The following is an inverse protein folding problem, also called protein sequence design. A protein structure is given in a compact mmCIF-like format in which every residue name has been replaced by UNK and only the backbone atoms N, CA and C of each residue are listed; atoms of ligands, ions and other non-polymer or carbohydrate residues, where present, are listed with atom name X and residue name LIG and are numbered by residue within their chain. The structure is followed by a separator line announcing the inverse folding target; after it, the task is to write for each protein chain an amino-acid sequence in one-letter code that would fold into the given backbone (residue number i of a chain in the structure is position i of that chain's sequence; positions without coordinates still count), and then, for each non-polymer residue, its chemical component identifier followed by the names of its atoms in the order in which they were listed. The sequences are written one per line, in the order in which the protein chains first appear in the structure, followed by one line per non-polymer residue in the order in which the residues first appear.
data_IF_974550278044
#
_entry.id   IF_974550278044
#
_cell.length_a   1.000
_cell.length_b   1.000
_cell.length_c   1.000
_cell.angle_alpha   90.00
_cell.angle_beta   90.00
_cell.angle_gamma   90.00
#
_symmetry.space_group_name_H-M   'P 1'
#
loop_
_entity.id
_entity.type
_entity.pdbx_description
1 polymer ?
#
# COMPACT_ATOMS: atom_id res chain seq x y z
N UNK A 1 -32.01 -10.09 9.68
CA UNK A 1 -32.97 -11.53 10.13
C UNK A 1 -32.58 -11.49 12.09
N UNK A 2 -33.73 -11.13 12.44
CA UNK A 2 -33.12 -11.50 14.07
C UNK A 2 -33.09 -12.55 14.69
N UNK A 3 -32.57 -12.38 15.30
CA UNK A 3 -31.83 -13.81 15.95
C UNK A 3 -32.82 -13.59 17.70
N UNK A 4 -33.66 -14.89 16.84
CA UNK A 4 -34.01 -15.37 18.52
C UNK A 4 -33.37 -16.92 19.48
N UNK A 5 -33.97 -16.28 20.94
CA UNK A 5 -32.98 -17.12 22.00
C UNK A 5 -33.24 -18.64 21.74
N UNK A 6 -31.77 -19.18 22.49
CA UNK A 6 -31.93 -20.15 23.53
C UNK A 6 -32.14 -21.76 23.20
N UNK A 7 -32.63 -22.08 21.94
CA UNK A 7 -32.41 -23.50 21.23
C UNK A 7 -30.95 -23.76 20.56
N UNK A 8 -30.74 -22.40 19.57
CA UNK A 8 -29.18 -22.56 18.73
C UNK A 8 -28.47 -23.12 19.43
N UNK A 9 -27.89 -22.79 20.45
CA UNK A 9 -26.45 -23.22 21.36
C UNK A 9 -25.93 -24.61 20.87
N UNK A 10 -27.19 -25.22 20.90
CA UNK A 10 -26.43 -27.31 20.84
C UNK A 10 -26.50 -26.98 19.36
N UNK A 11 -27.19 -26.51 18.41
CA UNK A 11 -26.85 -26.94 16.56
C UNK A 11 -26.12 -25.22 16.50
N UNK A 12 -25.85 -24.65 16.57
CA UNK A 12 -24.36 -23.51 16.29
C UNK A 12 -22.99 -24.38 16.75
N UNK A 13 -22.83 -24.89 17.91
CA UNK A 13 -21.68 -26.09 18.03
C UNK A 13 -21.36 -26.88 17.33
N UNK A 14 -23.12 -27.46 16.76
CA UNK A 14 -22.64 -28.72 15.41
C UNK A 14 -22.45 -27.74 14.16
N UNK A 15 -22.65 -26.41 13.50
CA UNK A 15 -22.10 -26.12 12.85
C UNK A 15 -21.21 -25.73 12.48
N UNK A 16 -20.25 -25.50 13.35
CA UNK A 16 -19.47 -24.82 13.71
C UNK A 16 -18.44 -25.97 12.98
N UNK A 17 -18.49 -27.34 14.00
CA UNK A 17 -17.67 -28.33 13.74
C UNK A 17 -17.68 -29.25 12.48
N UNK A 18 -19.26 -29.07 11.94
CA UNK A 18 -19.27 -29.27 10.12
C UNK A 18 -18.31 -28.42 9.05
N UNK A 19 -18.74 -27.37 9.57
CA UNK A 19 -17.88 -26.18 8.68
C UNK A 19 -16.43 -26.33 9.09
N UNK A 20 -15.68 -26.36 10.42
CA UNK A 20 -14.05 -26.67 10.57
C UNK A 20 -13.99 -28.13 9.77
N UNK A 21 -14.95 -28.65 9.88
CA UNK A 21 -14.25 -30.44 8.81
C UNK A 21 -14.32 -30.05 7.38
N UNK A 22 -15.56 -29.16 7.06
CA UNK A 22 -15.51 -29.15 5.48
C UNK A 22 -14.63 -27.77 4.82
N UNK A 23 -14.31 -27.04 6.01
CA UNK A 23 -12.77 -26.07 5.63
C UNK A 23 -11.92 -27.09 5.56
N UNK A 24 -11.42 -27.75 6.55
CA UNK A 24 -10.44 -28.72 6.33
C UNK A 24 -9.81 -29.60 5.22
N UNK A 25 -11.55 -30.22 5.19
CA UNK A 25 -11.30 -30.76 3.62
C UNK A 25 -11.14 -30.04 2.38
N UNK A 26 -11.36 -28.73 2.17
CA UNK A 26 -11.49 -27.98 1.06
C UNK A 26 -10.01 -27.11 0.94
N UNK A 27 -9.77 -27.35 2.32
CA UNK A 27 -8.20 -26.51 2.79
C UNK A 27 -7.12 -28.12 2.34
N UNK A 28 -7.64 -28.67 2.47
CA UNK A 28 -6.69 -29.82 1.81
C UNK A 28 -6.15 -30.46 0.27
N UNK A 29 -7.48 -29.55 -0.09
CA UNK A 29 -7.80 -30.87 -1.37
C UNK A 29 -8.05 -29.64 -2.76
N UNK A 30 -7.99 -28.51 -2.35
CA UNK A 30 -8.42 -27.02 -3.17
C UNK A 30 -7.16 -26.16 -2.96
N UNK A 31 -6.72 -26.35 -2.24
CA UNK A 31 -5.45 -24.88 -1.32
C UNK A 31 -6.41 -23.97 -1.42
N UNK A 32 -7.11 -23.82 -1.23
CA UNK A 32 -8.14 -22.75 -1.14
C UNK A 32 -7.61 -21.57 0.32
N UNK A 33 -7.03 -20.85 -0.08
CA UNK A 33 -6.06 -19.58 1.49
C UNK A 33 -7.04 -18.81 1.79
N UNK A 34 -8.00 -18.11 1.12
CA UNK A 34 -9.32 -17.22 1.50
C UNK A 34 -10.51 -17.98 2.34
N UNK A 35 -10.39 -17.25 3.76
CA UNK A 35 -11.75 -17.72 4.32
C UNK A 35 -12.08 -16.29 4.87
N UNK A 36 -13.88 -16.16 4.10
CA UNK A 36 -14.50 -14.74 4.64
C UNK A 36 -15.33 -15.74 6.34
N UNK A 37 -15.22 -14.97 7.34
CA UNK A 37 -15.56 -15.27 8.36
C UNK A 37 -16.96 -14.04 8.41
N UNK A 38 -18.07 -14.52 8.96
CA UNK A 38 -19.15 -12.97 9.91
C UNK A 38 -18.77 -13.28 11.01
N UNK A 39 -18.43 -12.65 11.39
CA UNK A 39 -18.25 -12.38 12.86
C UNK A 39 -19.45 -11.57 13.77
N UNK A 40 -21.04 -11.92 13.98
CA UNK A 40 -21.64 -11.18 14.60
C UNK A 40 -21.29 -10.59 16.08
N UNK A 41 -21.56 -9.41 15.80
CA UNK A 41 -21.05 -8.40 17.54
C UNK A 41 -22.06 -8.01 18.12
N UNK A 42 -23.50 -8.03 17.66
CA UNK A 42 -24.80 -7.47 18.08
C UNK A 42 -25.73 -7.94 17.31
N UNK A 43 -27.23 -7.99 17.70
CA UNK A 43 -28.00 -8.13 16.74
C UNK A 43 -28.01 -7.34 15.36
N UNK A 44 -27.67 -6.64 15.21
CA UNK A 44 -27.47 -5.57 14.14
C UNK A 44 -26.61 -5.56 13.33
N UNK A 45 -24.86 -5.78 13.95
CA UNK A 45 -23.64 -5.83 13.41
C UNK A 45 -22.91 -6.74 13.20
N UNK A 46 -22.32 -7.28 11.44
CA UNK A 46 -21.78 -8.28 11.33
C UNK A 46 -20.52 -7.68 10.72
N UNK A 47 -19.53 -7.80 11.16
CA UNK A 47 -18.19 -8.25 10.42
C UNK A 47 -17.70 -8.90 10.01
N UNK A 48 -17.20 -8.38 7.89
CA UNK A 48 -16.69 -9.52 7.08
C UNK A 48 -15.05 -9.71 7.48
N UNK A 49 -14.21 -10.93 7.85
CA UNK A 49 -12.86 -10.93 8.01
C UNK A 49 -12.64 -11.80 7.03
N UNK A 50 -11.14 -10.82 6.63
CA UNK A 50 -10.96 -12.23 5.64
C UNK A 50 -9.73 -12.69 6.57
N UNK A 51 -10.01 -14.00 7.00
CA UNK A 51 -8.42 -14.86 7.82
C UNK A 51 -8.16 -15.48 6.56
N UNK A 52 -6.30 -15.11 6.03
CA UNK A 52 -5.56 -15.86 5.24
C UNK A 52 -4.66 -17.03 6.54
N UNK A 53 -4.82 -18.08 6.52
CA UNK A 53 -4.29 -19.16 7.06
C UNK A 53 -3.31 -18.43 8.45
N UNK A 54 -3.04 -19.06 9.68
CA UNK A 54 -2.74 -18.77 10.87
C UNK A 54 -1.21 -18.73 10.80
N UNK A 55 -0.69 -18.71 9.62
CA UNK A 55 1.14 -18.33 9.00
C UNK A 55 1.20 -17.49 8.34
N UNK A 56 0.49 -16.54 8.15
CA UNK A 56 0.17 -15.55 6.56
C UNK A 56 0.76 -14.31 6.79
N UNK A 57 0.98 -13.76 5.58
CA UNK A 57 1.70 -12.15 5.70
C UNK A 57 1.09 -11.15 6.57
N UNK A 58 -0.40 -11.07 6.13
CA UNK A 58 -1.38 -10.27 6.52
C UNK A 58 -1.24 -9.99 7.89
N UNK A 59 -1.59 -11.55 8.78
CA UNK A 59 -1.91 -11.83 10.15
C UNK A 59 -0.67 -10.95 11.18
N UNK A 60 0.30 -11.68 10.14
CA UNK A 60 1.73 -11.34 11.41
C UNK A 60 1.81 -9.41 10.93
N UNK A 61 1.72 -9.03 10.20
CA UNK A 61 1.51 -7.51 9.76
C UNK A 61 0.44 -6.99 10.34
N UNK A 62 -0.69 -7.34 10.47
CA UNK A 62 -1.46 -6.23 11.28
C UNK A 62 -1.26 -6.58 12.85
N UNK A 63 -0.86 -7.51 13.58
CA UNK A 63 -0.78 -7.90 14.83
C UNK A 63 0.48 -6.83 15.27
N UNK A 64 2.28 -6.62 14.17
CA UNK A 64 2.51 -5.62 14.60
C UNK A 64 2.41 -4.35 14.42
N UNK A 65 1.38 -4.00 13.49
CA UNK A 65 1.10 -2.59 12.45
C UNK A 65 -0.23 -1.91 14.02
N UNK A 66 -0.88 -2.60 14.61
CA UNK A 66 -2.02 -1.92 15.25
C UNK A 66 -1.46 -2.30 16.58
N UNK A 67 -0.49 -3.14 16.97
CA UNK A 67 0.14 -3.88 18.58
C UNK A 67 -1.14 -4.27 19.28
N UNK A 68 -2.16 -5.12 18.24
CA UNK A 68 -2.91 -6.04 19.15
C UNK A 68 -2.66 -7.14 18.73
N UNK A 69 -2.73 -8.09 19.97
CA UNK A 69 -2.52 -9.52 20.30
C UNK A 69 -3.70 -10.43 19.91
N UNK A 70 -4.98 -10.06 20.02
CA UNK A 70 -6.00 -10.72 19.67
C UNK A 70 -6.45 -10.45 18.65
N UNK A 71 -5.95 -9.66 17.69
CA UNK A 71 -6.25 -9.35 16.26
C UNK A 71 -6.04 -10.92 15.22
N UNK A 72 -7.15 -10.86 14.67
CA UNK A 72 -6.62 -11.99 13.87
C UNK A 72 -7.38 -11.65 12.01
N UNK A 73 -6.51 -10.98 11.91
CA UNK A 73 -6.99 -10.59 9.78
C UNK A 73 -7.16 -8.73 9.78
N UNK A 74 -7.45 -8.64 8.91
CA UNK A 74 -8.29 -7.71 8.61
C UNK A 74 -9.81 -7.04 8.23
N UNK A 75 -10.69 -6.48 8.38
CA UNK A 75 -11.96 -6.33 8.66
C UNK A 75 -12.29 -5.72 6.88
N UNK A 76 -12.89 -6.07 6.14
CA UNK A 76 -13.88 -5.75 4.95
C UNK A 76 -14.88 -5.06 5.37
N UNK A 77 -15.16 -3.97 4.96
CA UNK A 77 -16.37 -3.28 4.75
C UNK A 77 -17.85 -4.05 4.68
N UNK A 78 -18.60 -3.66 5.95
CA UNK A 78 -19.75 -4.16 5.95
C UNK A 78 -21.42 -3.34 5.33
N UNK A 79 -20.56 -2.55 5.38
CA UNK A 79 -22.51 -1.22 4.82
C UNK A 79 -22.80 -1.53 3.22
N UNK A 80 -23.96 -1.40 2.89
CA UNK A 80 -24.04 -1.27 1.58
C UNK A 80 -23.82 -2.30 0.36
N UNK A 81 -24.09 -2.42 -0.82
CA UNK A 81 -23.45 -3.27 -1.62
C UNK A 81 -22.08 -4.00 -1.72
N UNK A 82 -21.13 -2.83 -1.54
CA UNK A 82 -19.75 -2.76 -1.41
C UNK A 82 -19.34 -4.07 -0.09
N UNK A 83 -19.96 -4.23 0.64
CA UNK A 83 -19.73 -4.98 1.94
C UNK A 83 -18.86 -6.30 1.55
N UNK A 84 -17.60 -6.83 1.72
CA UNK A 84 -16.73 -7.67 1.45
C UNK A 84 -15.93 -7.52 0.17
N UNK A 85 -15.76 -6.32 -0.20
CA UNK A 85 -14.84 -6.34 -1.90
C UNK A 85 -14.19 -4.88 -1.37
N UNK A 86 -14.05 -4.41 -0.19
CA UNK A 86 -13.58 -2.87 0.21
C UNK A 86 -13.05 -3.17 1.76
N UNK A 87 -11.63 -2.30 2.50
CA UNK A 87 -11.58 -2.42 3.60
C UNK A 87 -12.59 -1.32 4.32
N UNK A 88 -12.73 -1.93 5.49
CA UNK A 88 -13.47 -1.61 6.44
C UNK A 88 -13.13 -0.17 6.89
N UNK A 89 -13.63 1.21 6.20
CA UNK A 89 -13.70 2.36 5.54
C UNK A 89 -13.03 3.23 7.21
N UNK A 90 -13.64 2.93 8.06
CA UNK A 90 -12.96 3.54 9.33
C UNK A 90 -11.93 3.34 9.76
N UNK A 91 -11.67 1.75 9.36
CA UNK A 91 -10.10 1.46 9.84
C UNK A 91 -8.93 1.98 8.94
N UNK A 92 -9.62 2.10 7.69
CA UNK A 92 -8.75 2.05 6.39
C UNK A 92 -8.90 3.57 5.21
N UNK A 93 -9.41 4.66 6.24
CA UNK A 93 -10.13 5.67 5.60
C UNK A 93 -9.14 6.03 4.23
N UNK A 94 -7.71 6.14 4.82
CA UNK A 94 -7.06 6.95 3.30
C UNK A 94 -6.07 6.16 2.51
N UNK A 95 -6.97 4.28 2.34
CA UNK A 95 -6.35 3.35 2.08
C UNK A 95 -7.25 3.63 1.11
N UNK A 96 -6.39 3.12 -0.34
CA UNK A 96 -6.62 2.91 -1.38
C UNK A 96 -7.96 1.84 -2.00
N UNK A 97 -7.79 0.48 -1.54
CA UNK A 97 -9.02 -0.20 -1.71
C UNK A 97 -10.04 -0.01 -0.52
N UNK A 98 -10.21 1.50 -0.10
CA UNK A 98 -11.76 1.83 0.90
C UNK A 98 -12.87 2.06 0.28
N UNK A 99 -13.76 1.79 0.31
CA UNK A 99 -15.17 2.14 -0.33
C UNK A 99 -15.75 3.04 -0.87
N UNK A 100 -14.93 4.17 -0.86
CA UNK A 100 -15.29 5.58 -1.37
C UNK A 100 -14.01 6.95 -1.51
N UNK A 101 -14.29 7.48 -2.35
CA UNK A 101 -13.19 8.73 -2.71
C UNK A 101 -12.71 9.35 -1.47
N UNK A 102 -11.27 9.96 -1.41
CA UNK A 102 -11.26 10.83 -0.03
C UNK A 102 -10.51 11.51 -0.54
N UNK A 103 -10.24 12.87 -0.08
CA UNK A 103 -9.79 13.92 -0.88
C UNK A 103 -8.11 13.83 0.50
N UNK A 104 -7.13 14.19 -0.39
CA UNK A 104 -6.03 14.45 0.21
C UNK A 104 -5.18 12.77 -0.51
N UNK A 105 -4.34 12.62 0.31
CA UNK A 105 -3.07 11.42 -0.26
C UNK A 105 -4.03 9.87 0.38
N UNK A 106 -3.99 9.43 -0.93
CA UNK A 106 -4.30 8.03 -0.40
C UNK A 106 -3.16 7.21 -0.48
N UNK A 107 -3.15 6.08 0.12
CA UNK A 107 -1.93 4.93 0.98
C UNK A 107 -2.25 3.63 -0.45
N UNK A 108 -0.91 3.10 -0.56
CA UNK A 108 -1.01 1.83 -0.93
C UNK A 108 -0.32 1.18 0.37
N UNK A 109 -1.31 0.76 1.12
CA UNK A 109 -0.80 0.29 2.88
C UNK A 109 -0.35 -1.25 2.32
N UNK A 110 0.78 -1.43 3.50
CA UNK A 110 1.08 -3.06 3.58
C UNK A 110 0.40 -4.16 3.77
N UNK A 111 -1.09 -3.66 3.71
CA UNK A 111 -2.55 -4.83 4.15
C UNK A 111 -2.73 -4.82 2.61
N UNK A 112 -2.64 -4.30 2.01
CA UNK A 112 -2.98 -4.13 0.19
C UNK A 112 -2.39 -5.14 -0.38
N UNK A 113 -0.81 -4.95 -0.25
CA UNK A 113 0.29 -5.73 -0.87
C UNK A 113 0.04 -7.26 0.25
N UNK A 114 -0.05 -7.10 1.46
CA UNK A 114 0.18 -8.40 2.00
C UNK A 114 -1.19 -9.24 1.68
N UNK A 115 -2.16 -8.62 1.42
CA UNK A 115 -3.56 -9.30 0.70
C UNK A 115 -3.39 -10.14 -0.47
N UNK A 116 -2.60 -9.03 -1.87
CA UNK A 116 -2.19 -9.29 -2.82
C UNK A 116 -1.42 -10.83 -2.81
N UNK A 117 0.01 -10.45 -2.10
CA UNK A 117 0.65 -11.55 -1.84
C UNK A 117 -0.45 -13.06 -1.36
N UNK A 118 -0.54 -12.93 -0.41
CA UNK A 118 -1.69 -13.88 0.46
C UNK A 118 -2.74 -14.20 -0.70
N UNK A 119 -3.13 -13.79 -1.88
CA UNK A 119 -3.94 -14.00 -2.93
C UNK A 119 -3.05 -15.29 -3.85
N UNK A 120 -1.97 -15.14 -3.87
CA UNK A 120 -1.65 -15.74 -5.32
C UNK A 120 -2.15 -15.28 -6.51
N UNK A 121 -2.50 -14.05 -6.66
CA UNK A 121 -2.84 -13.59 -8.04
C UNK A 121 -1.56 -13.27 -8.71
N UNK A 122 -1.05 -12.52 -7.75
CA UNK A 122 -0.06 -12.00 -8.43
C UNK A 122 1.49 -12.80 -8.50
N UNK A 123 2.51 -12.83 -9.19
CA UNK A 123 3.39 -13.96 -9.13
C UNK A 123 4.62 -13.15 -8.59
N UNK A 124 4.69 -11.64 -8.12
CA UNK A 124 5.60 -11.52 -6.75
C UNK A 124 4.59 -10.01 -6.54
N UNK A 125 5.36 -9.89 -4.94
CA UNK A 125 4.66 -8.56 -4.30
C UNK A 125 5.49 -8.04 -3.73
N UNK A 126 6.14 -6.84 -3.74
CA UNK A 126 7.36 -6.21 -2.69
C UNK A 126 6.16 -5.59 -1.54
N UNK A 127 6.41 -6.15 -0.19
CA UNK A 127 5.65 -4.96 0.58
C UNK A 127 6.70 -4.10 1.17
N UNK A 128 7.92 -3.87 0.54
CA UNK A 128 8.70 -2.62 0.73
C UNK A 128 8.22 -1.72 -0.06
N UNK A 129 7.54 -1.56 -0.96
CA UNK A 129 7.03 -0.92 -1.81
C UNK A 129 5.73 -0.25 -1.31
N UNK A 130 5.23 -0.77 -0.09
CA UNK A 130 3.92 0.02 0.66
C UNK A 130 4.10 1.38 1.44
N UNK A 131 3.44 2.15 0.94
CA UNK A 131 3.34 3.41 1.35
C UNK A 131 3.04 3.49 3.40
N UNK A 132 3.86 4.76 3.99
CA UNK A 132 3.71 4.68 5.49
C UNK A 132 2.03 4.89 5.75
N UNK A 133 1.86 3.86 5.89
CA UNK A 133 0.18 4.06 6.02
C UNK A 133 0.34 4.28 8.00
N UNK A 134 -0.41 5.41 8.48
CA UNK A 134 -0.07 5.78 9.88
C UNK A 134 -1.54 5.90 10.48
N UNK A 135 -2.52 5.82 9.59
CA UNK A 135 -3.92 5.59 10.30
C UNK A 135 -4.46 4.12 11.20
N UNK A 136 -4.40 4.25 12.74
CA UNK A 136 -5.15 3.38 13.71
C UNK A 136 -3.47 2.75 14.17
N UNK A 137 -2.01 3.48 13.48
CA UNK A 137 -0.79 2.73 13.57
C UNK A 137 -0.89 2.81 15.60
N UNK A 138 -0.56 1.58 15.80
CA UNK A 138 0.10 1.43 17.44
C UNK A 138 -0.97 2.03 18.39
N UNK A 139 -2.35 2.10 17.49
CA UNK A 139 -3.00 2.57 18.42
C UNK A 139 -4.06 1.02 19.68
N UNK A 140 -3.47 -0.17 19.69
CA UNK A 140 -4.10 -1.14 20.35
C UNK A 140 -5.13 -1.31 19.94
N UNK A 141 -5.81 -2.74 20.22
CA UNK A 141 -7.18 -3.59 20.10
C UNK A 141 -8.29 -2.93 20.28
N UNK A 142 -8.25 -1.42 20.88
CA UNK A 142 -9.18 -0.61 21.30
C UNK A 142 -9.87 -0.04 20.63
N UNK A 143 -8.63 0.17 18.98
CA UNK A 143 -9.02 1.13 17.94
C UNK A 143 -9.89 0.92 16.69
N UNK A 144 -9.71 -1.02 17.34
CA UNK A 144 -10.59 -1.58 16.06
C UNK A 144 -12.19 -2.12 15.99
N UNK A 145 -12.81 -0.95 17.51
CA UNK A 145 -14.08 -1.81 18.24
C UNK A 145 -14.64 -0.58 18.72
N UNK A 146 -13.53 0.97 18.43
CA UNK A 146 -14.40 1.96 19.01
C UNK A 146 -14.24 3.12 18.38
N UNK A 147 -15.06 4.45 18.20
CA UNK A 147 -14.72 5.56 18.06
C UNK A 147 -14.18 6.56 18.93
N UNK A 148 -13.35 6.03 19.83
CA UNK A 148 -12.87 6.92 20.89
C UNK A 148 -12.20 8.44 20.48
N UNK A 149 -12.78 9.38 20.81
CA UNK A 149 -12.03 10.51 20.85
C UNK A 149 -10.44 10.93 21.41
N UNK A 150 -9.98 9.83 22.07
CA UNK A 150 -8.66 9.55 22.20
C UNK A 150 -7.35 9.83 21.17
N UNK A 151 -8.36 8.56 20.49
CA UNK A 151 -7.42 8.38 18.76
C UNK A 151 -7.35 9.87 18.04
N UNK A 152 -6.59 10.22 17.02
CA UNK A 152 -6.07 11.25 16.82
C UNK A 152 -7.26 10.83 15.18
N UNK A 153 -7.52 9.97 14.71
CA UNK A 153 -7.86 9.60 13.66
C UNK A 153 -9.60 10.05 13.57
N UNK A 154 -10.36 10.30 15.19
CA UNK A 154 -11.35 10.60 14.97
C UNK A 154 -11.57 11.73 15.78
N UNK A 155 -12.91 12.91 15.20
CA UNK A 155 -12.96 13.76 15.53
C UNK A 155 -14.37 13.83 16.07
N UNK A 156 -14.95 15.27 16.91
CA UNK A 156 -16.19 15.77 17.36
C UNK A 156 -16.80 16.09 16.70
N UNK A 157 -18.08 15.46 16.59
CA UNK A 157 -19.36 15.98 15.71
C UNK A 157 -19.27 17.69 15.56
N UNK A 158 -18.93 18.23 16.83
CA UNK A 158 -19.23 19.73 17.02
C UNK A 158 -17.64 20.23 16.94
N UNK A 159 -16.69 20.00 16.08
CA UNK A 159 -15.80 21.01 15.64
C UNK A 159 -15.46 21.35 14.70
N UNK A 160 -15.11 22.69 14.94
CA UNK A 160 -15.20 23.97 13.92
C UNK A 160 -13.96 23.11 13.06
N UNK A 161 -13.57 24.11 11.82
CA UNK A 161 -12.53 23.65 10.91
C UNK A 161 -11.60 23.23 11.39
N UNK A 162 -10.95 21.91 11.38
CA UNK A 162 -9.74 21.82 11.38
C UNK A 162 -8.80 20.90 10.90
N UNK A 163 -7.58 20.74 11.17
CA UNK A 163 -6.66 20.17 9.70
C UNK A 163 -7.29 18.02 9.61
N UNK A 164 -7.58 17.96 8.41
CA UNK A 164 -7.52 16.36 8.28
C UNK A 164 -6.29 15.37 9.00
N UNK A 165 -6.69 14.05 9.36
CA UNK A 165 -5.70 13.60 9.55
C UNK A 165 -4.58 13.75 9.27
N UNK A 166 -4.07 13.71 7.75
CA UNK A 166 -2.69 13.40 7.41
C UNK A 166 -2.26 15.00 7.13
N UNK A 167 -3.01 16.40 7.51
CA UNK A 167 -2.94 17.40 7.16
C UNK A 167 -2.84 17.39 6.35
N UNK A 168 -3.36 17.36 4.65
CA UNK A 168 -3.40 17.40 3.26
C UNK A 168 -4.03 18.77 3.28
N UNK A 169 -5.00 18.82 4.04
CA UNK A 169 -6.39 19.83 4.34
C UNK A 169 -6.93 20.23 5.23
N UNK A 170 -7.20 21.73 5.20
CA UNK A 170 -9.04 21.74 5.60
C UNK A 170 -10.41 20.86 5.97
N UNK A 171 -10.47 20.76 7.09
CA UNK A 171 -11.49 19.75 7.10
C UNK A 171 -12.41 19.83 8.06
N UNK A 172 -13.64 19.35 7.74
CA UNK A 172 -14.61 19.41 9.30
C UNK A 172 -15.02 18.15 9.46
N UNK A 173 -15.40 17.64 10.75
CA UNK A 173 -16.21 16.33 10.92
C UNK A 173 -17.35 15.93 9.78
N UNK A 174 -17.23 15.05 9.62
CA UNK A 174 -18.19 14.59 8.59
C UNK A 174 -18.38 12.80 8.71
N UNK A 175 -19.51 11.97 8.65
CA UNK A 175 -20.14 10.63 8.45
C UNK A 175 -20.07 10.53 6.98
N UNK A 176 -19.51 9.63 6.33
CA UNK A 176 -20.03 9.35 5.16
C UNK A 176 -20.90 7.74 5.35
N UNK A 177 -21.50 7.13 4.31
CA UNK A 177 -22.33 5.72 4.07
C UNK A 177 -21.34 4.69 4.66
N UNK A 178 -19.99 4.85 4.77
CA UNK A 178 -19.02 3.74 5.18
C UNK A 178 -18.33 4.04 6.26
N UNK A 179 -18.07 5.21 6.83
CA UNK A 179 -17.83 5.48 8.17
C UNK A 179 -18.68 5.24 9.58
N UNK A 180 -18.25 4.82 10.34
CA UNK A 180 -19.16 4.62 11.73
C UNK A 180 -19.11 5.46 12.68
N UNK A 181 -17.66 6.38 12.21
CA UNK A 181 -16.92 7.58 13.44
C UNK A 181 -16.97 8.66 12.11
N UNK A 182 -17.45 10.15 13.32
CA UNK A 182 -16.84 11.47 12.69
C UNK A 182 -15.38 11.74 12.53
N UNK A 183 -14.92 11.37 11.07
CA UNK A 183 -13.62 11.67 10.72
C UNK A 183 -13.63 13.05 9.92
N UNK A 184 -12.11 13.60 9.72
CA UNK A 184 -11.70 15.03 9.49
C UNK A 184 -11.88 14.68 7.73
N UNK A 185 -13.60 15.17 7.23
CA UNK A 185 -13.09 15.12 5.50
C UNK A 185 -12.85 16.58 4.93
N UNK A 186 -11.68 16.61 4.24
CA UNK A 186 -11.30 17.84 3.36
C UNK A 186 -12.58 18.29 2.77
N UNK A 187 -12.92 19.69 2.61
CA UNK A 187 -14.21 20.17 1.53
C UNK A 187 -13.69 20.56 0.61
N UNK A 188 -14.01 21.02 -0.51
CA UNK A 188 -14.06 21.69 -2.06
C UNK A 188 -13.17 23.08 -1.87
N UNK A 189 -12.00 22.95 -2.74
CA UNK A 189 -11.08 24.01 -2.34
C UNK A 189 -10.54 24.19 -1.27
N UNK A 190 -10.15 22.78 -0.61
CA UNK A 190 -9.55 23.37 0.84
C UNK A 190 -7.91 22.05 0.62
N UNK A 191 -7.72 21.62 -0.38
CA UNK A 191 -6.34 20.91 -0.21
C UNK A 191 -5.98 21.48 -0.72
N UNK A 192 -4.61 21.43 0.72
CA UNK A 192 -3.84 22.43 0.71
C UNK A 192 -2.24 22.41 -0.39
N UNK A 193 -2.83 20.73 -0.89
CA UNK A 193 -1.81 20.26 -1.70
C UNK A 193 -2.02 21.00 -3.14
N UNK A 194 -2.81 21.48 -3.34
CA UNK A 194 -3.43 22.10 -4.63
C UNK A 194 -3.01 22.95 -4.91
N UNK A 195 -2.63 23.65 -6.00
CA UNK A 195 -1.98 24.91 -6.63
C UNK A 195 -3.33 25.84 -6.87
N UNK A 196 -4.10 24.97 -7.32
CA UNK A 196 -5.19 25.87 -7.56
C UNK A 196 -6.58 26.08 -6.59
N UNK A 197 -6.42 25.26 -5.41
CA UNK A 197 -7.38 25.37 -4.18
C UNK A 197 -7.08 26.72 -3.49
N UNK A 198 -6.56 27.85 -3.95
CA UNK A 198 -6.27 28.95 -3.26
C UNK A 198 -7.70 29.68 -2.31
N UNK A 199 -7.31 29.56 -1.59
CA UNK A 199 -8.27 30.62 -0.56
C UNK A 199 -8.75 32.02 -1.01
N UNK A 200 -9.58 32.72 -1.19
CA UNK A 200 -9.77 34.21 -1.69
C UNK A 200 -9.08 35.08 -0.93
N UNK A 201 -8.74 34.67 0.85
CA UNK A 201 -8.11 35.43 1.23
C UNK A 201 -6.69 35.37 1.70
N UNK A 202 -5.93 34.56 0.81
CA UNK A 202 -4.56 33.91 1.02
C UNK A 202 -3.10 34.73 1.57
N UNK A 203 -3.40 36.31 0.73
CA UNK A 203 -2.67 36.99 1.26
C UNK A 203 -2.31 37.66 2.43
N UNK A 204 -4.00 37.53 3.18
CA UNK A 204 -3.94 38.05 4.42
C UNK A 204 -3.94 37.20 5.52
N UNK A 205 -3.78 36.08 5.10
CA UNK A 205 -3.22 35.05 5.74
C UNK A 205 -1.78 34.54 6.02
N UNK A 206 -1.54 34.62 4.72
CA UNK A 206 0.01 34.40 5.00
C UNK A 206 0.00 32.62 4.20
N UNK A 207 -1.05 32.36 3.30
CA UNK A 207 -1.17 31.01 3.40
C UNK A 207 -0.34 30.78 1.62
N UNK A 208 -0.04 29.44 1.60
CA UNK A 208 0.62 28.79 0.72
C UNK A 208 0.49 27.35 0.31
N UNK A 209 -0.47 27.44 -0.80
CA UNK A 209 -0.50 26.03 -1.17
C UNK A 209 0.57 25.67 -2.22
N UNK A 210 0.47 24.10 -2.74
CA UNK A 210 1.04 23.47 -3.33
C UNK A 210 2.05 22.10 -2.75
N UNK A 211 2.43 21.39 -3.76
CA UNK A 211 2.80 19.48 -2.80
C UNK A 211 3.56 19.97 -1.89
N UNK A 212 4.23 20.76 -1.13
CA UNK A 212 5.01 20.85 0.23
C UNK A 212 4.48 21.31 0.99
N UNK A 213 2.91 21.78 1.08
CA UNK A 213 2.36 22.68 1.76
C UNK A 213 1.31 21.56 2.65
N UNK A 214 0.82 21.84 3.77
CA UNK A 214 0.22 21.35 5.07
C UNK A 214 -0.96 22.02 5.86
N UNK A 215 -2.09 21.58 5.92
CA UNK A 215 -2.65 22.28 6.81
C UNK A 215 -2.24 21.99 8.29
N UNK A 216 -2.15 23.48 8.88
CA UNK A 216 -2.11 23.94 10.04
C UNK A 216 -3.13 24.00 11.00
N UNK A 217 -3.91 24.29 12.31
CA UNK A 217 -4.50 24.59 13.17
C UNK A 217 -3.61 25.98 13.57
N UNK A 218 -4.39 27.01 13.14
CA UNK A 218 -4.09 28.71 13.14
C UNK A 218 -4.97 29.53 12.51
N UNK A 219 -5.26 30.50 13.37
CA UNK A 219 -6.14 31.52 13.04
C UNK A 219 -5.40 32.71 12.46
N UNK A 220 -4.06 32.49 12.37
CA UNK A 220 -3.14 33.83 11.21
C UNK A 220 -3.80 34.82 10.96
N UNK A 221 -4.14 36.13 10.92
CA UNK A 221 -4.74 37.14 9.85
C UNK A 221 -3.78 38.29 9.86
N UNK A 222 -3.15 38.63 9.11
CA UNK A 222 -2.79 40.18 8.71
C UNK A 222 -3.68 41.22 10.06
N UNK A 223 -3.29 42.29 10.65
CA UNK A 223 -3.66 42.48 11.68
C UNK A 223 -5.16 43.64 11.69
N UNK A 224 -5.80 44.07 10.14
CA UNK A 224 -6.45 44.78 9.97
C UNK A 224 -8.02 44.31 9.39
N UNK A 225 -6.98 42.41 9.32
CA UNK A 225 -8.96 41.45 8.89
C UNK A 225 -8.95 40.74 10.05
N UNK A 226 -10.26 40.57 9.59
CA UNK A 226 -10.43 39.39 10.42
C UNK A 226 -11.12 37.92 9.19
N UNK A 227 -10.93 36.87 10.25
CA UNK A 227 -11.23 35.71 9.56
C UNK A 227 -12.21 34.70 10.70
N UNK A 228 -12.79 33.54 10.26
CA UNK A 228 -13.77 32.98 11.50
C UNK A 228 -12.77 31.01 10.89
N UNK A 229 -11.85 31.58 10.06
CA UNK A 229 -11.09 29.91 9.73
C UNK A 229 -10.29 30.14 10.59
N UNK A 230 -10.15 28.28 11.34
CA UNK A 230 -8.90 28.03 12.46
C UNK A 230 -7.77 27.05 11.72
N UNK A 231 -7.77 27.12 10.75
CA UNK A 231 -6.94 26.63 9.72
C UNK A 231 -6.41 26.85 8.41
N UNK A 232 -5.49 26.66 8.16
CA UNK A 232 -4.39 27.52 7.35
C UNK A 232 -3.27 26.43 6.53
N UNK A 233 -2.95 26.79 4.95
CA UNK A 233 -2.28 26.02 4.27
C UNK A 233 -0.58 27.08 4.30
N UNK A 234 0.18 26.15 4.71
CA UNK A 234 1.32 26.51 4.85
C UNK A 234 2.65 25.68 4.04
N UNK A 235 3.54 26.18 3.85
CA UNK A 235 4.46 25.47 3.31
C UNK A 235 5.73 25.09 4.16
N UNK A 236 6.37 23.80 4.00
CA UNK A 236 6.76 23.45 5.44
C UNK A 236 7.91 22.50 4.91
N UNK A 237 9.16 22.35 6.06
CA UNK A 237 10.71 21.58 5.75
C UNK A 237 11.12 21.00 7.18
N UNK A 238 10.53 19.64 7.12
CA UNK A 238 11.44 19.04 8.25
C UNK A 238 12.75 19.23 8.65
N UNK A 239 13.24 19.14 10.12
CA UNK A 239 14.60 18.52 10.15
C UNK A 239 15.12 17.42 10.10
N UNK A 240 16.32 16.67 9.90
CA UNK A 240 16.97 15.34 9.32
C UNK A 240 16.49 14.34 10.58
N UNK A 241 16.09 15.35 11.92
CA UNK A 241 15.98 14.27 12.99
C UNK A 241 14.69 14.11 13.19
N UNK A 242 13.72 14.62 12.26
CA UNK A 242 12.05 14.69 12.12
C UNK A 242 11.63 15.16 13.59
N UNK A 243 12.27 16.52 14.68
CA UNK A 243 12.03 16.94 15.88
C UNK A 243 11.46 18.46 15.64
N UNK A 244 11.93 18.56 14.21
CA UNK A 244 11.74 20.13 14.29
C UNK A 244 11.28 20.55 13.29
N UNK A 245 10.23 21.45 13.08
CA UNK A 245 9.49 21.88 11.96
C UNK A 245 9.46 23.09 11.30
N UNK A 246 9.96 23.73 10.47
CA UNK A 246 9.93 25.12 9.99
C UNK A 246 9.05 25.17 8.66
N UNK A 247 8.13 26.18 9.05
CA UNK A 247 6.59 26.55 8.88
C UNK A 247 6.89 27.94 7.88
N UNK A 248 6.60 27.93 6.54
CA UNK A 248 6.83 28.95 5.76
C UNK A 248 5.64 29.67 5.62
N UNK A 249 5.54 31.26 5.59
CA UNK A 249 3.89 32.00 5.10
C UNK A 249 4.75 33.17 4.36
N UNK A 250 3.79 33.31 3.09
CA UNK A 250 3.87 34.39 2.25
C UNK A 250 3.22 35.46 2.89
N UNK A 251 3.79 36.53 3.72
CA UNK A 251 3.15 38.20 4.02
C UNK A 251 3.46 39.23 2.94
N UNK A 252 2.82 40.01 2.61
CA UNK A 252 2.92 40.67 1.53
C UNK A 252 3.92 40.64 0.21
N UNK A 253 3.85 39.34 0.14
CA UNK A 253 5.14 38.99 -0.93
C UNK A 253 6.45 38.32 -0.71
N UNK A 254 6.51 38.53 0.52
CA UNK A 254 7.65 38.16 1.32
C UNK A 254 7.58 36.92 2.32
N UNK A 255 8.84 35.90 1.86
CA UNK A 255 8.40 35.01 2.91
C UNK A 255 9.10 34.90 4.68
N UNK A 256 7.87 34.71 5.17
CA UNK A 256 9.01 34.14 6.76
C UNK A 256 8.78 33.04 7.10
N UNK A 257 9.64 32.70 7.75
CA UNK A 257 9.60 31.25 8.57
C UNK A 257 9.09 31.20 10.36
N UNK A 258 8.52 30.17 10.60
CA UNK A 258 8.30 30.19 12.26
C UNK A 258 8.86 28.65 11.91
N UNK A 259 9.43 28.32 13.24
CA UNK A 259 9.90 27.02 14.01
C UNK A 259 8.91 26.45 14.83
N UNK A 260 8.64 25.62 14.67
CA UNK A 260 7.94 24.42 15.90
C UNK A 260 9.50 23.69 16.19
N UNK A 261 9.78 23.60 17.68
CA UNK A 261 10.56 22.37 18.07
C UNK A 261 10.23 22.19 19.48
N UNK A 262 8.58 21.96 20.06
CA UNK A 262 7.96 21.42 20.79
C UNK A 262 6.84 20.88 19.75
N UNK A 263 6.32 19.66 20.28
CA UNK A 263 4.69 18.91 20.34
C UNK A 263 3.76 19.69 21.01
N UNK A 264 2.74 19.91 20.21
CA UNK A 264 1.53 20.67 20.50
C UNK A 264 1.83 22.46 20.96
N UNK A 265 3.13 22.92 20.83
CA UNK A 265 3.13 24.21 21.17
C UNK A 265 2.59 24.93 20.64
N UNK A 266 2.34 26.59 21.19
CA UNK A 266 1.80 27.30 20.64
C UNK A 266 2.65 28.81 20.35
N UNK A 267 2.18 29.21 19.03
CA UNK A 267 3.28 30.36 18.89
C UNK A 267 2.55 31.54 18.16
N UNK A 268 2.61 32.78 19.07
CA UNK A 268 1.75 33.77 18.46
C UNK A 268 2.20 34.57 17.40
N UNK A 269 1.37 34.86 16.83
CA UNK A 269 1.51 35.52 15.07
C UNK A 269 2.40 36.43 15.27
N UNK A 270 3.30 36.82 13.93
CA UNK A 270 4.58 37.82 13.59
C UNK A 270 4.19 38.81 13.69
N UNK A 271 4.84 39.87 13.90
CA UNK A 271 4.93 41.06 13.55
C UNK A 271 4.02 41.54 12.34
N UNK A 272 3.05 42.34 12.54
CA UNK A 272 1.83 42.26 11.71
C UNK A 272 0.93 41.53 11.35
N UNK A 273 0.71 40.68 12.22
CA UNK A 273 -0.62 39.40 12.20
C UNK A 273 -0.87 39.29 13.22
N UNK A 274 -1.74 38.94 13.93
CA UNK A 274 -2.75 38.39 15.01
C UNK A 274 -3.17 37.13 15.03
N UNK A 275 -3.43 36.24 16.03
CA UNK A 275 -3.46 34.63 16.45
C UNK A 275 -2.51 33.88 16.60
N UNK A 276 -2.50 33.00 16.34
CA UNK A 276 -1.79 32.05 17.33
C UNK A 276 -1.89 30.35 16.01
N UNK A 277 -0.51 29.74 16.00
CA UNK A 277 -0.78 28.34 15.22
C UNK A 277 -0.01 27.73 16.25
N UNK A 278 -0.81 26.56 15.96
CA UNK A 278 -0.70 25.38 16.91
C UNK A 278 0.23 24.38 16.26
N UNK A 279 1.70 23.99 16.59
CA UNK A 279 2.48 22.80 16.36
C UNK A 279 1.89 21.65 16.21
N UNK A 280 2.13 20.58 15.33
CA UNK A 280 1.75 19.37 15.51
C UNK A 280 1.59 18.72 16.51
N UNK A 281 0.52 18.08 17.05
CA UNK A 281 0.39 16.84 18.26
C UNK A 281 1.93 16.44 18.41
N UNK A 282 2.56 15.63 17.47
CA UNK A 282 3.65 14.77 17.24
C UNK A 282 4.49 15.40 15.75
N UNK A 283 5.60 16.00 15.97
CA UNK A 283 6.02 16.75 14.91
C UNK A 283 6.56 15.42 14.49
N UNK A 284 7.37 14.56 14.58
CA UNK A 284 7.60 13.29 14.34
C UNK A 284 6.74 12.50 13.26
N UNK A 285 5.45 12.31 13.97
CA UNK A 285 5.02 11.47 12.88
C UNK A 285 4.04 12.24 12.16
N UNK A 286 4.20 14.04 12.13
CA UNK A 286 3.79 14.52 10.64
C UNK A 286 4.84 15.09 9.62
N UNK A 287 5.99 14.85 9.78
CA UNK A 287 7.03 14.99 9.40
C UNK A 287 7.20 13.54 8.29
N UNK A 288 6.61 11.71 8.83
CA UNK A 288 6.27 10.93 8.37
C UNK A 288 5.54 10.80 7.19
N UNK A 289 3.95 12.02 7.24
CA UNK A 289 3.01 11.26 6.62
C UNK A 289 3.83 11.68 5.08
N UNK A 290 3.44 10.74 3.93
CA UNK A 290 3.34 10.54 2.69
C UNK A 290 3.36 12.17 2.14
N UNK A 291 4.22 12.31 1.38
CA UNK A 291 4.31 13.63 0.47
C UNK A 291 4.21 13.48 -0.99
N UNK A 292 3.24 14.20 -2.07
CA UNK A 292 3.19 14.44 -3.15
C UNK A 292 4.65 14.12 -4.05
N UNK A 293 4.99 12.78 -5.07
CA UNK A 293 5.77 13.54 -5.82
C UNK A 293 5.63 14.75 -6.51
N UNK A 294 6.99 14.95 -6.88
CA UNK A 294 6.61 16.56 -7.89
C UNK A 294 6.21 16.09 -9.22
N UNK A 295 5.20 17.17 -9.42
CA UNK A 295 4.23 16.90 -10.49
C UNK A 295 2.90 15.84 -10.57
N UNK A 296 3.64 15.10 -9.27
CA UNK A 296 2.31 13.50 -9.08
C UNK A 296 2.80 12.71 -10.63
N UNK A 297 4.52 12.78 -10.51
CA UNK A 297 5.02 11.91 -11.70
C UNK A 297 5.00 11.79 -13.09
N UNK A 298 3.92 13.63 -13.39
CA UNK A 298 3.59 13.42 -14.40
C UNK A 298 2.40 12.98 -15.18
N UNK A 299 1.65 11.86 -14.52
CA UNK A 299 0.85 10.99 -14.92
C UNK A 299 1.22 9.74 -15.81
N UNK A 300 3.08 10.05 -15.75
CA UNK A 300 3.90 9.03 -16.70
C UNK A 300 4.79 7.93 -15.85
N UNK A 301 4.30 7.71 -14.91
CA UNK A 301 5.02 7.20 -13.70
C UNK A 301 4.31 6.90 -12.17
N UNK A 302 4.84 6.26 -11.09
CA UNK A 302 4.13 5.72 -9.53
C UNK A 302 4.89 6.77 -8.70
N UNK A 303 4.50 6.82 -7.40
CA UNK A 303 5.35 7.50 -6.99
C UNK A 303 5.72 6.41 -5.68
N UNK A 304 7.17 6.10 -5.27
CA UNK A 304 7.35 5.47 -4.35
C UNK A 304 8.06 6.03 -3.11
N UNK A 305 7.62 6.05 -2.11
CA UNK A 305 8.29 6.74 -0.69
C UNK A 305 9.06 5.47 -0.41
N UNK A 306 10.45 6.05 -0.15
CA UNK A 306 11.31 5.36 0.78
C UNK A 306 12.40 6.21 2.08
N UNK A 307 12.32 5.83 2.64
CA UNK A 307 12.94 6.64 3.85
C UNK A 307 12.32 8.38 4.14
N UNK A 308 10.85 8.76 3.78
CA UNK A 308 10.54 9.96 3.82
C UNK A 308 11.41 10.31 2.39
N UNK A 309 11.56 10.42 1.69
CA UNK A 309 11.75 10.54 0.19
C UNK A 309 10.97 10.44 -0.93
N UNK A 310 10.03 11.43 -1.20
CA UNK A 310 8.94 10.69 -2.59
C UNK A 310 9.64 10.94 -3.82
N UNK A 311 9.57 9.64 -4.99
CA UNK A 311 10.59 9.30 -5.79
C UNK A 311 9.37 8.99 -6.82
N UNK A 312 9.49 9.50 -8.23
CA UNK A 312 8.83 8.64 -9.45
C UNK A 312 9.42 7.48 -9.73
N UNK A 313 8.49 6.59 -10.29
CA UNK A 313 9.09 5.43 -10.90
C UNK A 313 8.68 5.74 -12.28
N UNK A 314 8.98 6.06 -13.10
CA UNK A 314 8.47 6.36 -14.52
C UNK A 314 8.05 5.08 -14.83
N UNK A 315 6.77 5.15 -16.00
CA UNK A 315 6.64 4.25 -16.82
C UNK A 315 7.24 3.96 -17.77
N UNK A 316 7.58 2.74 -18.65
CA UNK A 316 8.15 2.83 -19.99
C UNK A 316 7.82 4.11 -20.61
N UNK A 317 9.32 4.40 -21.60
CA UNK A 317 9.39 5.98 -21.91
C UNK A 317 9.28 6.84 -21.54
N UNK A 318 8.89 6.89 -19.93
CA UNK A 318 9.47 8.16 -19.54
C UNK A 318 10.63 8.47 -18.61
N UNK A 319 10.66 9.43 -18.48
CA UNK A 319 12.20 9.90 -17.66
C UNK A 319 12.04 11.46 -17.16
N UNK A 320 13.18 11.69 -16.35
CA UNK A 320 12.88 12.86 -15.50
C UNK A 320 12.74 12.56 -14.36
N UNK A 321 13.02 13.17 -13.71
CA UNK A 321 12.69 13.30 -11.55
C UNK A 321 11.04 13.49 -11.52
N UNK A 322 10.21 13.91 -12.44
CA UNK A 322 8.96 13.73 -12.62
C UNK A 322 8.12 13.01 -13.58
N UNK A 323 8.69 12.39 -14.51
CA UNK A 323 8.26 11.36 -15.51
C UNK A 323 7.89 12.58 -16.72
N UNK A 324 8.45 13.92 -16.88
CA UNK A 324 7.40 14.79 -17.88
C UNK A 324 8.25 14.41 -19.24
N UNK A 325 9.11 14.14 -19.44
CA UNK A 325 9.32 13.42 -21.06
C UNK A 325 9.76 12.33 -21.68
N UNK A 326 8.88 12.00 -22.51
CA UNK A 326 9.03 11.12 -23.43
C UNK A 326 10.13 10.51 -23.86
N UNK A 327 10.41 9.39 -23.68
CA UNK A 327 11.92 8.99 -24.42
C UNK A 327 11.74 7.85 -25.06
N UNK A 328 12.29 7.69 -25.92
CA UNK A 328 12.42 6.38 -26.88
C UNK A 328 13.45 5.37 -26.34
N UNK A 329 14.22 5.75 -25.43
CA UNK A 329 15.38 5.17 -24.58
C UNK A 329 15.04 4.02 -23.66
N UNK A 330 16.44 2.36 -23.83
CA UNK A 330 16.59 1.84 -22.99
C UNK A 330 16.67 2.20 -21.31
N UNK A 331 16.24 0.86 -20.47
CA UNK A 331 16.55 1.21 -19.43
C UNK A 331 18.33 0.90 -18.89
N UNK A 332 18.95 1.54 -18.38
CA UNK A 332 20.11 0.81 -17.76
C UNK A 332 20.25 1.62 -16.14
N UNK A 333 20.26 -0.05 -15.65
CA UNK A 333 20.74 0.35 -14.46
C UNK A 333 20.63 1.67 -13.16
N UNK A 334 19.51 1.70 -12.57
CA UNK A 334 19.26 2.12 -11.28
C UNK A 334 19.38 3.77 -12.13
N UNK A 335 19.74 4.46 -13.08
CA UNK A 335 19.57 5.80 -13.47
C UNK A 335 19.94 5.87 -14.79
N UNK A 336 18.07 6.63 -14.94
CA UNK A 336 17.31 6.93 -16.59
C UNK A 336 18.31 7.37 -16.95
N UNK A 337 19.32 7.24 -18.00
CA UNK A 337 20.15 7.94 -18.69
C UNK A 337 19.22 7.91 -20.32
N UNK A 338 18.69 8.94 -20.44
CA UNK A 338 17.82 9.15 -21.58
C UNK A 338 18.90 9.66 -23.00
N UNK A 339 19.53 8.47 -23.60
CA UNK A 339 20.54 8.27 -24.57
C UNK A 339 19.36 8.21 -25.66
N UNK A 340 19.06 8.98 -26.18
CA UNK A 340 18.25 9.30 -27.16
C UNK A 340 18.56 7.95 -28.26
N UNK A 341 19.53 6.98 -28.35
CA UNK A 341 20.47 6.67 -29.77
C UNK A 341 20.04 5.28 -29.75
N UNK A 342 19.62 4.35 -29.48
CA UNK A 342 19.35 3.08 -29.68
C UNK A 342 17.03 2.49 -29.68
N UNK A 343 17.21 1.51 -30.09
CA UNK A 343 15.75 0.89 -29.59
C UNK A 343 15.79 -0.12 -29.34
N UNK A 344 14.17 -0.83 -28.49
CA UNK A 344 14.20 -2.05 -27.79
C UNK A 344 15.18 -3.29 -29.05
N UNK A 345 15.39 -3.93 -28.45
CA UNK A 345 16.65 -5.13 -29.43
C UNK A 345 17.96 -4.74 -29.94
N UNK A 346 17.83 -3.00 -29.89
CA UNK A 346 19.67 -2.76 -30.36
C UNK A 346 20.72 -2.53 -29.42
N UNK A 347 21.85 -2.67 -29.51
CA UNK A 347 23.04 -1.90 -29.00
C UNK A 347 24.13 -1.58 -29.59
N UNK A 348 24.66 -0.69 -28.41
CA UNK A 348 25.59 0.70 -28.92
C UNK A 348 27.05 0.04 -29.50
N UNK A 349 27.47 -0.10 -31.25
CA UNK A 349 28.95 -1.12 -31.13
C UNK A 349 29.98 0.23 -30.39
N UNK A 350 31.31 -0.51 -30.99
CA UNK A 350 32.39 1.11 -30.97
C UNK A 350 32.18 1.86 -31.36
N UNK A 351 31.79 2.29 -32.51
CA UNK A 351 31.08 3.29 -33.41
C UNK A 351 30.38 4.02 -33.06
N UNK A 352 29.74 3.68 -31.90
CA UNK A 352 28.34 4.90 -31.96
C UNK A 352 27.07 4.40 -32.67
N UNK A 353 27.30 3.83 -33.26
CA UNK A 353 25.70 3.21 -34.14
C UNK A 353 25.23 2.29 -32.90
N UNK A 354 23.15 1.96 -33.70
CA UNK A 354 22.99 0.88 -33.25
C UNK A 354 22.74 -0.08 -33.81
N UNK A 355 22.86 -1.40 -33.93
CA UNK A 355 23.09 -2.53 -34.37
C UNK A 355 22.26 -3.27 -33.61
N UNK A 356 21.40 -4.58 -34.45
CA UNK A 356 20.20 -5.73 -33.86
C UNK A 356 21.27 -6.52 -32.77
N UNK A 357 20.21 -6.70 -32.11
CA UNK A 357 20.86 -7.73 -30.51
C UNK A 357 20.80 -9.36 -31.17
N UNK A 358 21.25 -10.34 -31.16
CA UNK A 358 21.26 -11.39 -31.43
C UNK A 358 20.03 -12.37 -31.34
N UNK A 359 19.06 -12.83 -32.23
CA UNK A 359 17.79 -13.34 -32.00
C UNK A 359 17.73 -14.28 -31.24
N UNK A 360 18.60 -14.50 -30.52
CA UNK A 360 18.42 -15.30 -28.68
C UNK A 360 18.24 -14.50 -28.07
N UNK A 361 18.61 -13.12 -27.44
CA UNK A 361 18.10 -12.12 -26.70
C UNK A 361 16.86 -11.43 -26.88
N UNK A 362 16.03 -11.67 -25.98
CA UNK A 362 14.43 -11.44 -25.62
C UNK A 362 14.21 -9.62 -25.94
N UNK A 363 14.62 -8.85 -25.05
CA UNK A 363 14.56 -7.23 -25.54
C UNK A 363 16.00 -6.38 -25.60
N UNK A 364 17.18 -7.22 -24.59
CA UNK A 364 18.43 -6.06 -24.20
C UNK A 364 19.47 -7.00 -24.49
N UNK A 365 20.82 -6.36 -24.86
CA UNK A 365 22.01 -6.72 -25.14
C UNK A 365 22.95 -6.04 -25.22
N UNK A 366 24.23 -6.14 -24.39
CA UNK A 366 25.39 -5.33 -24.72
C UNK A 366 26.17 -5.99 -25.95
N UNK A 367 26.00 -6.34 -26.99
CA UNK A 367 26.80 -6.62 -27.82
C UNK A 367 26.26 -8.02 -28.78
N UNK A 368 26.79 -8.52 -30.00
CA UNK A 368 26.02 -9.32 -30.81
C UNK A 368 25.70 -10.68 -30.73
N UNK A 369 26.42 -11.02 -29.95
CA UNK A 369 26.46 -12.64 -29.58
C UNK A 369 25.57 -13.16 -28.76
N UNK A 370 25.07 -14.17 -28.86
CA UNK A 370 23.95 -14.42 -27.89
C UNK A 370 24.05 -14.89 -26.62
N UNK A 371 25.84 -14.88 -26.13
CA UNK A 371 25.73 -14.47 -24.93
C UNK A 371 25.97 -13.11 -24.38
N UNK A 372 25.96 -11.73 -24.93
CA UNK A 372 25.65 -10.78 -24.92
C UNK A 372 24.68 -10.24 -24.36
N UNK A 373 23.21 -10.97 -24.07
CA UNK A 373 21.83 -10.95 -23.59
C UNK A 373 22.08 -10.44 -22.07
N UNK A 374 21.08 -9.67 -21.81
CA UNK A 374 20.57 -8.86 -20.54
C UNK A 374 19.48 -9.14 -19.86
N UNK A 375 18.40 -9.13 -20.73
CA UNK A 375 17.15 -10.46 -20.36
C UNK A 375 16.98 -11.45 -21.63
N UNK A 376 16.84 -12.48 -20.56
CA UNK A 376 16.61 -14.03 -21.25
C UNK A 376 14.94 -14.32 -22.11
N UNK A 377 14.70 -14.72 -22.56
CA UNK A 377 13.47 -15.43 -22.74
C UNK A 377 12.55 -16.35 -22.00
N UNK A 378 11.10 -16.08 -22.06
CA UNK A 378 10.21 -16.77 -20.65
C UNK A 378 10.60 -18.07 -20.88
N UNK A 379 10.82 -18.57 -19.83
CA UNK A 379 11.41 -19.69 -19.37
C UNK A 379 12.60 -20.02 -19.22
N UNK A 380 13.50 -19.08 -19.51
CA UNK A 380 15.05 -19.55 -19.05
C UNK A 380 15.25 -17.76 -18.34
N UNK A 381 16.34 -18.30 -17.48
CA UNK A 381 17.45 -17.80 -16.89
C UNK A 381 18.87 -17.59 -17.18
N UNK A 382 19.01 -15.67 -16.63
CA UNK A 382 20.09 -15.50 -17.08
C UNK A 382 21.61 -15.92 -15.95
N UNK A 383 22.40 -16.48 -16.31
CA UNK A 383 23.37 -17.08 -15.58
C UNK A 383 24.77 -16.28 -16.32
N UNK A 384 25.21 -15.26 -15.50
CA UNK A 384 26.88 -14.77 -16.00
C UNK A 384 25.86 -13.44 -17.48
N UNK A 385 26.60 -14.24 -18.33
CA UNK A 385 25.58 -13.46 -19.85
C UNK A 385 24.95 -14.49 -20.44
N UNK A 386 24.64 -16.16 -20.10
CA UNK A 386 24.18 -16.32 -21.16
C UNK A 386 22.83 -17.01 -20.68
N UNK A 387 21.83 -17.22 -21.48
CA UNK A 387 20.47 -17.44 -21.10
C UNK A 387 20.41 -19.07 -20.85
N UNK A 388 19.98 -19.71 -19.93
CA UNK A 388 20.08 -21.41 -19.52
C UNK A 388 18.87 -21.47 -19.47
N UNK A 389 18.26 -22.83 -19.42
CA UNK A 389 16.84 -23.48 -19.20
C UNK A 389 17.04 -23.83 -17.34
N UNK A 390 18.16 -24.14 -17.25
CA UNK A 390 18.03 -24.74 -16.05
C UNK A 390 19.81 -23.93 -15.42
N UNK A 391 19.65 -23.34 -13.78
CA UNK A 391 21.20 -22.82 -13.76
C UNK A 391 22.23 -23.75 -13.15
N UNK A 392 23.34 -23.93 -13.43
CA UNK A 392 24.22 -24.58 -13.02
C UNK A 392 24.29 -24.87 -11.54
N UNK A 393 24.69 -26.09 -10.53
CA UNK A 393 25.31 -26.38 -9.45
C UNK A 393 25.83 -25.45 -8.82
N UNK A 394 24.93 -24.70 -7.31
CA UNK A 394 25.29 -23.92 -6.54
C UNK A 394 24.77 -22.81 -7.23
N UNK A 395 23.77 -22.70 -7.95
CA UNK A 395 22.80 -21.27 -8.32
C UNK A 395 21.09 -22.05 -8.15
N UNK A 396 20.57 -20.82 -7.98
CA UNK A 396 18.47 -21.17 -7.84
C UNK A 396 17.93 -19.85 -9.18
N UNK A 397 17.34 -21.05 -9.49
CA UNK A 397 16.26 -19.79 -10.28
C UNK A 397 15.82 -18.80 -9.68
N UNK A 398 15.99 -17.48 -10.09
CA UNK A 398 15.24 -16.96 -9.14
C UNK A 398 14.22 -15.90 -10.09
N UNK A 399 12.81 -16.29 -9.72
CA UNK A 399 11.90 -16.09 -10.81
C UNK A 399 11.68 -14.65 -10.41
N UNK A 400 11.66 -13.67 -9.78
CA UNK A 400 11.83 -12.68 -9.20
C UNK A 400 12.18 -11.74 -10.54
N UNK A 401 14.35 -12.59 -10.04
CA UNK A 401 14.47 -11.26 -11.05
C UNK A 401 15.11 -12.06 -12.77
N UNK A 402 14.63 -13.22 -13.13
CA UNK A 402 14.86 -14.08 -13.91
C UNK A 402 16.17 -14.40 -14.31
N UNK A 403 17.35 -14.37 -13.18
CA UNK A 403 18.63 -15.03 -13.11
C UNK A 403 19.01 -16.16 -12.46
N UNK A 404 20.22 -16.45 -12.32
CA UNK A 404 20.65 -17.52 -11.91
C UNK A 404 21.48 -17.22 -10.69
N UNK A 405 21.15 -17.13 -9.33
CA UNK A 405 21.67 -16.64 -8.12
C UNK A 405 22.39 -17.29 -6.86
N UNK A 406 23.52 -16.98 -6.84
CA UNK A 406 24.31 -18.18 -5.91
C UNK A 406 23.81 -18.31 -4.90
N UNK A 407 24.13 -19.39 -4.46
CA UNK A 407 23.68 -19.71 -2.58
C UNK A 407 24.47 -19.47 -2.15
N UNK A 408 23.99 -19.41 -0.06
CA UNK A 408 24.82 -18.84 0.40
C UNK A 408 26.08 -20.03 0.72
N UNK A 409 27.27 -19.71 1.05
CA UNK A 409 28.17 -20.75 0.84
C UNK A 409 28.31 -22.13 1.96
N UNK A 410 27.26 -21.85 3.17
CA UNK A 410 26.91 -23.03 4.09
C UNK A 410 26.20 -23.58 3.38
N UNK A 411 25.23 -24.20 2.06
CA UNK A 411 24.76 -24.80 1.55
C UNK A 411 25.53 -25.90 1.05
N UNK A 412 26.11 -27.18 1.34
CA UNK A 412 27.32 -28.13 1.16
C UNK A 412 26.42 -29.16 0.04
N UNK A 413 25.07 -28.99 -0.62
CA UNK A 413 24.42 -29.13 -1.26
C UNK A 413 23.88 -28.84 -2.55
N UNK A 414 24.20 -27.29 -2.58
CA UNK A 414 23.13 -26.44 -3.13
C UNK A 414 21.67 -26.02 -2.50
N UNK A 415 20.85 -25.14 -3.21
CA UNK A 415 20.00 -24.51 -2.64
C UNK A 415 18.85 -24.11 -3.70
N UNK A 416 17.72 -24.09 -3.17
CA UNK A 416 16.33 -23.99 -4.30
C UNK A 416 15.80 -22.80 -3.69
N UNK A 417 14.90 -22.08 -4.34
CA UNK A 417 14.33 -21.22 -4.46
C UNK A 417 15.09 -19.96 -3.54
N UNK A 418 15.72 -19.75 -2.84
CA UNK A 418 16.27 -19.07 -2.11
C UNK A 418 17.89 -18.85 -1.81
N UNK A 419 18.27 -17.97 -1.56
CA UNK A 419 19.95 -18.34 -1.47
C UNK A 419 19.99 -18.80 -0.28
N UNK A 420 19.48 -18.65 0.69
CA UNK A 420 19.43 -19.51 1.96
C UNK A 420 18.20 -21.40 1.92
N UNK A 421 17.91 -21.52 1.56
CA UNK A 421 17.43 -22.68 1.47
C UNK A 421 17.87 -23.96 0.52
N UNK A 422 18.91 -24.30 1.32
CA UNK A 422 19.82 -25.09 1.42
C UNK A 422 19.26 -26.61 1.14
N UNK A 423 19.80 -27.32 0.00
CA UNK A 423 19.27 -29.09 -0.14
C UNK A 423 19.82 -29.90 0.81
N UNK A 424 18.95 -30.30 1.50
CA UNK A 424 19.33 -31.38 2.45
C UNK A 424 19.13 -32.86 1.64
N UNK A 425 20.16 -33.49 2.40
CA UNK A 425 20.79 -34.90 2.25
C UNK A 425 19.51 -36.05 1.97
N UNK A 426 18.44 -35.50 1.84
CA UNK A 426 17.13 -36.87 2.18
C UNK A 426 16.39 -36.50 0.65
N UNK A 427 17.05 -35.60 -0.33
CA UNK A 427 16.49 -35.61 -1.17
C UNK A 427 17.35 -35.84 -2.79
N UNK A 428 18.59 -36.45 -2.52
CA UNK A 428 19.58 -36.78 -3.44
C UNK A 428 19.36 -38.21 -3.67
N UNK A 429 18.29 -39.10 -3.49
CA UNK A 429 18.09 -40.27 -3.49
C UNK A 429 17.00 -40.50 -3.95
N UNK A 430 15.89 -39.56 -4.65
CA UNK A 430 14.83 -39.60 -5.45
C UNK A 430 14.57 -39.29 -6.61
N UNK A 431 15.79 -38.99 -7.23
CA UNK A 431 16.06 -38.91 -8.60
C UNK A 431 15.09 -37.92 -9.30
N UNK A 432 14.15 -37.01 -8.46
CA UNK A 432 12.86 -35.80 -8.89
C UNK A 432 13.62 -34.86 -9.18
N UNK A 433 13.92 -34.95 -10.74
CA UNK A 433 13.86 -33.42 -11.94
C UNK A 433 12.34 -33.44 -11.92
N UNK A 434 11.81 -32.42 -11.81
CA UNK A 434 10.68 -31.90 -12.22
C UNK A 434 10.43 -31.35 -13.62
N UNK A 435 10.27 -32.53 -14.39
CA UNK A 435 9.69 -32.17 -15.43
C UNK A 435 8.75 -32.75 -16.35
N UNK A 436 7.81 -31.76 -16.93
CA UNK A 436 6.59 -31.76 -17.95
C UNK A 436 5.35 -32.28 -16.59
N UNK A 437 4.48 -30.95 -16.41
CA UNK A 437 3.47 -31.75 -16.00
C UNK A 437 2.45 -31.08 -17.25
N UNK A 438 2.17 -32.19 -18.01
CA UNK A 438 1.09 -31.41 -19.05
C UNK A 438 0.49 -33.28 -19.52
N UNK A 439 -0.99 -33.13 -19.51
CA UNK A 439 -2.18 -34.00 -20.10
C UNK A 439 -2.40 -34.95 -18.84
N UNK A 440 -3.41 -35.41 -18.99
CA UNK A 440 -4.73 -35.90 -18.35
C UNK A 440 -4.92 -36.59 -17.42
N UNK A 441 -6.04 -36.19 -17.01
CA UNK A 441 -6.90 -37.01 -15.99
C UNK A 441 -8.07 -36.46 -16.01
N UNK A 442 -9.39 -36.68 -16.54
CA UNK A 442 -10.59 -36.59 -16.87
C UNK A 442 -11.68 -37.38 -15.51
N UNK A 443 -12.77 -36.74 -14.79
CA UNK A 443 -13.72 -37.25 -14.48
C UNK A 443 -14.17 -38.20 -13.95
N UNK A 444 -14.03 -38.40 -12.60
CA UNK A 444 -15.16 -39.03 -11.64
C UNK A 444 -15.83 -38.75 -10.19
N UNK A 445 -15.71 -37.39 -9.96
CA UNK A 445 -15.56 -37.00 -9.43
C UNK A 445 -17.21 -35.95 -8.85
N UNK A 446 -17.49 -35.72 -10.33
CA UNK A 446 -18.95 -35.14 -10.20
C UNK A 446 -19.76 -35.53 -10.34
N UNK A 447 -20.15 -36.52 -9.99
CA UNK A 447 -21.79 -37.38 -9.28
C UNK A 447 -21.69 -37.36 -7.57
N UNK A 448 -20.50 -37.20 -6.77
CA UNK A 448 -20.65 -37.28 -5.58
C UNK A 448 -21.28 -35.77 -5.22
N UNK A 449 -20.60 -35.09 -5.85
CA UNK A 449 -20.83 -33.29 -5.29
C UNK A 449 -22.80 -32.95 -5.72
N UNK A 450 -22.76 -33.58 -6.81
CA UNK A 450 -24.59 -33.42 -6.85
C UNK A 450 -25.32 -34.15 -6.31
N UNK A 451 -24.67 -35.38 -5.45
CA UNK A 451 -25.60 -36.29 -4.73
C UNK A 451 -25.82 -35.74 -3.52
N UNK A 452 -24.59 -34.90 -3.07
CA UNK A 452 -24.64 -34.07 -1.72
C UNK A 452 -25.24 -32.80 -1.63
N UNK A 453 -25.30 -32.42 -2.97
CA UNK A 453 -26.37 -31.26 -2.91
C UNK A 453 -27.86 -31.14 -2.88
N UNK A 454 -28.14 -32.65 -4.02
CA UNK A 454 -29.70 -32.94 -3.97
C UNK A 454 -30.21 -33.49 -2.41
N UNK A 455 -29.21 -33.80 -1.78
CA UNK A 455 -29.83 -34.37 -0.14
C UNK A 455 -29.81 -32.86 0.55
N UNK A 456 -29.51 -31.86 0.35
CA UNK A 456 -29.46 -30.60 0.75
C UNK A 456 -30.85 -29.81 0.17
N UNK A 457 -31.02 -29.76 -0.67
CA UNK A 457 -32.78 -30.02 -0.89
C UNK A 457 -33.50 -30.53 -0.64
N UNK A 458 -33.22 -31.63 -0.46
CA UNK A 458 -34.44 -32.02 0.56
C UNK A 458 -34.56 -32.22 1.58
N UNK A 459 -33.41 -31.69 2.67
CA UNK A 459 -33.60 -30.93 3.92
C UNK A 459 -33.79 -29.83 4.47
N UNK A 460 -33.62 -29.08 2.82
CA UNK A 460 -34.55 -27.49 3.05
C UNK A 460 -36.14 -27.38 3.17
N UNK A 461 -36.13 -28.65 2.97
CA UNK A 461 -38.01 -28.78 2.44
C UNK A 461 -38.68 -29.35 3.78
N UNK A 462 -38.54 -29.37 4.76
CA UNK A 462 -38.98 -30.26 6.07
C UNK A 462 -38.54 -29.31 6.84
#
# INVERSE_FOLDING_TARGET
MICYNNILNFYYIQKNFIINFIQKYLRDIFKIHFMYFQKCISNSDFHVYVFVDDDQTMDLNTFDYYNCDSINGVQFENDGDLAGYYWEKTLFFNEIMSPSFNKGNFVVSKFTLAFFKDSNWFADVDLNQADNFQWGKGNGCKFLDSCDLLFDEFVSSSSSEICSFDHTGKSYPNVDEFTDCHISFIQENQNCQDVNDLSNNYQQTGEINGQNSRCFESDYILSNYQSTSSARCYSYECDDELKKLKIFLSISGRIQSIICDENSEQISAPSGMNGNLKCPKNIRKFCQFNKPCENFCSNSGYCLQKENISECHCIENYSKKDCSEECDGVLWDDDIICDKKCKKKQYINQQNQCQDCHENCSFYCVGPNSSDCRICPQFQYLEGLSCVSSCSQNYFQDEQTGECKACIKDCQNGCIFSADNCLKPSFVDSGLFITDLDQYGQIQEFNIVLRIICIFYFISSL
#
